data_IF_831576847751
#
_entry.id   IF_831576847751
#
_cell.length_a   1.000
_cell.length_b   1.000
_cell.length_c   1.000
_cell.angle_alpha   90.00
_cell.angle_beta   90.00
_cell.angle_gamma   90.00
#
_symmetry.space_group_name_H-M   'P 1'
#
loop_
_entity.id
_entity.type
_entity.pdbx_description
1 polymer ?
#
# COMPACT_ATOMS: atom_id res chain seq x y z
N UNK A 1 16.87 -27.00 11.01
CA UNK A 1 16.85 -25.76 12.41
C UNK A 1 17.40 -24.12 11.24
N UNK A 2 16.28 -23.73 10.96
CA UNK A 2 16.44 -22.53 10.32
C UNK A 2 16.91 -21.11 11.07
N UNK A 3 17.42 -21.09 10.56
CA UNK A 3 18.08 -19.53 11.65
C UNK A 3 17.22 -17.99 11.78
N UNK A 4 16.84 -18.00 13.10
CA UNK A 4 15.65 -16.98 12.90
C UNK A 4 16.55 -15.78 12.62
N UNK A 5 15.93 -15.19 11.43
CA UNK A 5 16.77 -13.85 11.22
C UNK A 5 16.69 -12.71 11.82
N UNK A 6 17.83 -12.28 11.93
CA UNK A 6 18.20 -11.12 12.67
C UNK A 6 17.21 -10.21 12.44
N UNK A 7 17.05 -10.19 10.77
CA UNK A 7 16.18 -8.85 10.56
C UNK A 7 14.68 -9.52 11.37
N UNK A 8 14.14 -10.54 11.67
CA UNK A 8 12.47 -10.44 12.41
C UNK A 8 12.82 -9.87 13.64
N UNK A 9 14.06 -10.19 14.30
CA UNK A 9 14.14 -9.64 15.64
C UNK A 9 13.94 -7.70 15.36
N UNK A 10 14.46 -7.48 14.06
CA UNK A 10 14.86 -5.30 13.89
C UNK A 10 13.01 -5.10 13.20
N UNK A 11 13.01 -5.99 11.93
CA UNK A 11 11.51 -5.51 11.89
C UNK A 11 10.58 -6.20 12.40
N UNK A 12 10.13 -7.01 13.24
CA UNK A 12 9.31 -7.78 13.89
C UNK A 12 8.93 -8.75 12.87
N UNK A 13 7.59 -10.04 13.21
CA UNK A 13 7.17 -10.65 12.54
C UNK A 13 6.62 -9.99 11.21
N UNK A 14 6.80 -11.07 10.35
CA UNK A 14 6.31 -10.86 9.16
C UNK A 14 4.24 -10.50 9.18
N UNK A 15 3.99 -9.57 9.33
CA UNK A 15 2.63 -9.47 9.86
C UNK A 15 2.06 -9.72 8.11
N UNK A 16 1.51 -10.66 7.46
CA UNK A 16 0.81 -11.29 6.99
C UNK A 16 0.94 -11.15 5.77
N UNK A 17 0.97 -12.15 5.22
CA UNK A 17 1.08 -12.65 3.62
C UNK A 17 0.72 -11.77 2.18
N UNK A 18 -0.46 -11.12 2.73
CA UNK A 18 -1.87 -10.78 2.20
C UNK A 18 -1.46 -9.12 1.82
N UNK A 19 -1.30 -8.46 0.69
CA UNK A 19 -0.74 -7.29 0.20
C UNK A 19 -2.10 -6.16 0.77
N UNK A 20 -1.22 -4.92 1.44
CA UNK A 20 -2.33 -3.99 2.14
C UNK A 20 -2.87 -3.39 0.78
N UNK A 21 -2.82 -3.65 -0.46
CA UNK A 21 -3.90 -3.43 -1.42
C UNK A 21 -2.97 -3.24 -2.86
N UNK A 22 -3.28 -2.28 -3.29
CA UNK A 22 -3.20 -1.94 -5.31
C UNK A 22 -2.76 -0.75 -5.28
N UNK A 23 -1.43 -0.85 -6.13
CA UNK A 23 -0.60 0.44 -7.05
C UNK A 23 -1.75 0.73 -7.80
N UNK A 24 -2.32 1.81 -8.19
CA UNK A 24 -3.52 2.38 -8.94
C UNK A 24 -3.22 3.40 -9.86
N UNK A 25 -2.03 4.28 -9.30
CA UNK A 25 -1.04 5.53 -10.30
C UNK A 25 -0.03 5.59 -9.50
N UNK A 26 0.11 7.15 -10.24
CA UNK A 26 1.14 7.88 -9.37
C UNK A 26 2.07 7.93 -10.46
N UNK A 27 3.80 8.46 -9.44
CA UNK A 27 4.82 8.86 -10.78
C UNK A 27 6.00 8.46 -10.02
N UNK A 28 7.23 8.46 -10.19
CA UNK A 28 8.73 8.22 -9.33
C UNK A 28 9.05 9.31 -8.89
N UNK A 29 8.27 10.97 -9.33
CA UNK A 29 8.48 12.26 -8.74
C UNK A 29 7.36 12.38 -7.38
N UNK A 30 6.38 12.29 -7.75
CA UNK A 30 5.24 12.51 -7.27
C UNK A 30 5.15 11.23 -6.14
N UNK A 31 5.74 10.20 -6.14
CA UNK A 31 5.38 8.94 -5.61
C UNK A 31 4.21 7.80 -6.25
N UNK A 32 3.81 6.90 -5.55
CA UNK A 32 3.05 5.91 -5.94
C UNK A 32 1.65 6.17 -5.27
N UNK A 33 0.30 6.10 -5.72
CA UNK A 33 -0.52 5.88 -5.29
C UNK A 33 -1.33 4.51 -5.38
N UNK A 34 -2.06 3.89 -3.78
CA UNK A 34 -2.13 2.72 -3.80
C UNK A 34 -3.21 2.86 -2.98
N UNK A 35 -4.50 1.95 -3.55
CA UNK A 35 -5.55 1.93 -3.04
C UNK A 35 -5.67 0.98 -2.11
N UNK A 36 -6.07 1.09 -0.95
CA UNK A 36 -5.61 0.42 0.58
C UNK A 36 -6.71 -1.00 0.34
N UNK A 37 -6.66 -2.11 0.66
CA UNK A 37 -7.69 -3.32 0.63
C UNK A 37 -8.53 -2.87 1.92
N UNK A 38 -9.94 -3.07 1.90
CA UNK A 38 -10.62 -3.03 2.68
C UNK A 38 -10.83 -3.50 4.12
N UNK A 39 -10.45 -4.83 3.79
CA UNK A 39 -9.73 -5.98 5.11
C UNK A 39 -8.79 -5.14 5.95
N UNK A 40 -8.43 -4.41 5.82
CA UNK A 40 -7.40 -3.94 6.75
C UNK A 40 -7.95 -2.31 7.51
N UNK A 41 -7.54 -2.46 8.26
CA UNK A 41 -8.15 -0.88 9.24
C UNK A 41 -6.93 0.27 9.54
N UNK A 42 -7.38 0.88 8.38
CA UNK A 42 -6.59 2.50 7.87
C UNK A 42 -6.14 2.96 9.37
N UNK A 43 -6.94 3.05 10.42
CA UNK A 43 -6.35 3.48 11.95
C UNK A 43 -4.97 2.96 12.43
N UNK A 44 -4.65 2.01 11.63
CA UNK A 44 -3.64 1.21 12.16
C UNK A 44 -2.30 1.38 11.13
N UNK A 45 -2.98 2.40 10.16
CA UNK A 45 -1.89 2.69 9.25
C UNK A 45 -0.56 3.97 9.57
N UNK A 46 0.48 3.93 9.17
CA UNK A 46 1.29 5.41 10.25
C UNK A 46 2.16 5.74 8.77
N UNK A 47 2.16 7.32 8.65
CA UNK A 47 3.04 7.52 7.87
C UNK A 47 4.49 7.58 8.30
N UNK A 48 5.25 7.46 7.45
CA UNK A 48 6.69 6.95 7.87
C UNK A 48 7.16 5.61 7.90
N UNK A 49 5.79 4.30 7.95
CA UNK A 49 6.36 3.00 7.64
C UNK A 49 6.74 2.99 6.23
N UNK A 50 7.30 1.62 6.20
CA UNK A 50 8.17 1.08 5.10
C UNK A 50 6.76 0.04 4.46
N UNK A 51 7.46 0.17 3.10
CA UNK A 51 6.50 -1.16 2.31
C UNK A 51 7.27 -1.55 1.57
N UNK A 52 7.15 -3.01 1.24
CA UNK A 52 8.00 -3.43 -0.49
C UNK A 52 6.51 -3.99 -1.53
N UNK A 53 6.91 -3.41 -2.38
CA UNK A 53 6.03 -3.57 -3.97
C UNK A 53 6.37 -4.59 -4.24
N UNK A 54 6.04 -5.53 -4.64
CA UNK A 54 6.75 -6.71 -5.49
C UNK A 54 6.13 -6.43 -7.10
N UNK A 55 7.55 -6.38 -7.56
CA UNK A 55 7.09 -6.12 -8.99
C UNK A 55 6.16 -7.47 -9.80
N UNK A 56 5.03 -6.96 -10.69
CA UNK A 56 4.64 -8.08 -11.43
C UNK A 56 4.52 -8.58 -12.45
N UNK A 57 5.38 -8.18 -13.76
CA UNK A 57 6.16 -8.27 -15.01
C UNK A 57 7.80 -8.66 -14.95
N UNK A 58 8.26 -8.27 -13.39
CA UNK A 58 9.87 -8.62 -13.42
C UNK A 58 9.59 -8.79 -12.13
N UNK A 59 11.01 -10.11 -11.22
CA UNK A 59 11.43 -10.22 -10.27
C UNK A 59 11.79 -9.29 -9.33
N UNK A 60 11.32 -7.70 -9.84
CA UNK A 60 12.31 -6.56 -8.92
C UNK A 60 11.07 -6.77 -7.75
N UNK A 61 11.86 -5.86 -6.68
CA UNK A 61 11.15 -5.94 -4.97
C UNK A 61 11.36 -3.99 -5.17
N UNK A 62 10.65 -3.17 -4.68
CA UNK A 62 10.62 -2.09 -4.75
C UNK A 62 10.38 -1.78 -3.13
N UNK A 63 11.53 -1.10 -2.32
CA UNK A 63 11.32 -0.60 -1.09
C UNK A 63 10.78 0.79 -1.04
N UNK A 64 9.78 1.08 -0.60
CA UNK A 64 9.25 2.31 -0.59
C UNK A 64 8.96 2.63 1.20
N UNK A 65 8.42 3.79 1.55
CA UNK A 65 7.65 4.60 2.61
C UNK A 65 6.57 5.07 2.37
N UNK A 66 5.91 5.05 3.24
CA UNK A 66 4.56 5.91 3.21
C UNK A 66 4.56 7.05 3.42
N UNK A 67 4.25 8.31 2.91
CA UNK A 67 4.38 9.59 2.91
C UNK A 67 2.99 10.16 3.12
N UNK A 68 2.32 9.86 2.96
CA UNK A 68 0.78 9.77 3.48
C UNK A 68 -0.39 8.97 3.08
N UNK A 69 -1.33 9.61 3.93
CA UNK A 69 -2.50 8.47 3.97
C UNK A 69 -3.78 9.57 3.82
N UNK A 70 -4.74 8.96 2.63
CA UNK A 70 -5.89 9.57 2.51
C UNK A 70 -7.39 8.90 2.84
N UNK A 71 -8.38 9.79 2.99
CA UNK A 71 -9.71 9.02 2.08
C UNK A 71 -10.15 9.77 0.91
N UNK A 72 -10.43 9.10 0.04
CA UNK A 72 -11.26 9.10 -1.33
C UNK A 72 -12.49 8.62 -1.56
N UNK A 73 -13.05 8.78 -2.34
CA UNK A 73 -14.24 8.18 -2.90
C UNK A 73 -14.80 8.26 -4.30
N UNK A 74 -15.16 7.40 -4.74
CA UNK A 74 -15.37 6.69 -6.24
C UNK A 74 -16.82 7.57 -6.53
N UNK A 75 -17.11 8.36 -6.06
CA UNK A 75 -18.24 9.64 -5.88
C UNK A 75 -17.91 10.49 -5.42
N UNK A 76 -17.36 11.67 -6.09
CA UNK A 76 -17.05 12.36 -5.48
C UNK A 76 -18.37 13.37 -4.81
N UNK A 77 -19.30 13.23 -5.08
CA UNK A 77 -20.68 13.72 -4.22
C UNK A 77 -20.70 12.92 -3.12
N UNK A 78 -20.13 11.82 -2.87
CA UNK A 78 -20.21 11.26 -1.26
C UNK A 78 -19.76 12.05 -0.34
N UNK A 79 -19.12 12.94 -0.35
CA UNK A 79 -17.98 13.92 0.36
C UNK A 79 -19.11 15.21 0.73
N UNK A 80 -19.47 15.33 -0.15
CA UNK A 80 -20.99 16.68 -0.46
C UNK A 80 -22.47 16.34 0.30
N UNK A 81 -22.32 14.94 0.00
CA UNK A 81 -23.39 14.78 1.03
C UNK A 81 -23.50 13.07 1.29
N UNK A 82 -22.90 12.67 2.41
CA UNK A 82 -22.46 11.75 3.36
C UNK A 82 -24.08 10.93 2.95
N UNK A 83 -24.38 9.84 3.28
CA UNK A 83 -25.23 8.81 3.31
C UNK A 83 -26.05 8.86 4.88
N UNK A 84 -26.89 8.67 5.16
CA UNK A 84 -27.14 8.47 6.50
C UNK A 84 -26.63 7.36 7.37
N UNK A 85 -25.86 8.07 8.20
CA UNK A 85 -24.98 6.98 9.56
C UNK A 85 -25.97 6.23 10.25
N UNK A 86 -27.28 6.12 10.15
CA UNK A 86 -28.16 5.58 10.83
C UNK A 86 -28.56 3.68 10.60
N UNK A 87 -28.61 3.60 9.43
CA UNK A 87 -28.78 2.08 8.94
C UNK A 87 -27.44 1.78 8.59
N UNK A 88 -27.62 0.41 9.00
CA UNK A 88 -25.78 -0.61 9.29
C UNK A 88 -25.66 -1.05 8.00
N UNK A 89 -26.91 -0.94 7.49
CA UNK A 89 -26.41 -1.94 5.88
C UNK A 89 -26.56 -0.73 5.07
N UNK A 90 -26.13 0.39 4.91
CA UNK A 90 -26.18 2.14 4.70
C UNK A 90 -24.59 1.81 4.59
N UNK A 91 -24.27 1.81 5.94
CA UNK A 91 -23.07 1.94 5.97
C UNK A 91 -22.05 0.41 5.79
N UNK A 92 -22.14 -0.32 5.26
CA UNK A 92 -21.92 -1.49 4.75
C UNK A 92 -21.63 -1.11 3.04
N UNK A 93 -22.62 -0.67 2.64
CA UNK A 93 -22.39 -0.36 0.93
C UNK A 93 -21.68 0.70 1.13
N UNK A 94 -21.79 1.51 1.64
CA UNK A 94 -20.68 3.01 1.38
C UNK A 94 -19.29 2.73 1.60
N UNK A 95 -19.34 2.15 2.55
CA UNK A 95 -18.23 1.43 3.04
C UNK A 95 -17.11 0.59 2.39
N UNK A 96 -17.60 -0.27 1.48
CA UNK A 96 -17.08 -1.44 0.64
C UNK A 96 -17.06 -1.36 -0.69
N UNK A 97 -18.30 -0.06 -1.38
CA UNK A 97 -18.11 0.47 -3.26
C UNK A 97 -17.46 1.75 -3.25
N UNK A 98 -18.22 2.66 -2.37
CA UNK A 98 -17.77 4.17 -2.39
C UNK A 98 -17.03 4.96 -1.56
N UNK A 99 -16.87 4.45 -0.57
CA UNK A 99 -15.54 5.10 0.46
C UNK A 99 -13.86 4.20 0.10
N UNK A 100 -13.04 4.73 0.08
CA UNK A 100 -11.85 4.16 -0.41
C UNK A 100 -10.53 5.15 0.36
N UNK A 101 -9.63 3.94 1.05
CA UNK A 101 -8.56 4.74 1.42
C UNK A 101 -7.29 4.49 0.30
N UNK A 102 -6.46 5.42 0.40
CA UNK A 102 -5.38 5.61 -0.36
C UNK A 102 -3.97 6.20 0.36
N UNK A 103 -3.19 5.38 -0.02
CA UNK A 103 -1.16 5.50 0.43
C UNK A 103 -0.87 6.27 -0.49
N UNK A 104 -0.06 7.20 -0.11
CA UNK A 104 1.03 7.81 -1.31
C UNK A 104 2.48 7.06 -0.64
N UNK A 105 3.15 6.63 -1.73
CA UNK A 105 4.42 5.85 -1.13
C UNK A 105 5.47 6.38 -1.92
N UNK A 106 6.88 6.94 -1.53
CA UNK A 106 8.10 7.22 -2.44
C UNK A 106 8.94 6.12 -2.02
N UNK A 107 9.22 5.52 -3.59
CA UNK A 107 10.47 5.11 -3.64
C UNK A 107 11.46 5.63 -3.36
N UNK A 108 12.49 3.91 -2.60
CA UNK A 108 13.52 4.86 -1.77
C UNK A 108 14.84 3.90 -2.79
N UNK A 109 14.22 1.99 -2.25
CA UNK A 109 15.43 0.91 -3.30
C UNK A 109 15.21 0.56 -4.12
N UNK A 110 15.41 -0.76 -5.06
CA UNK A 110 14.62 -1.42 -6.06
C UNK A 110 16.41 -2.77 -5.66
N UNK A 111 15.49 -4.06 -5.61
CA UNK A 111 16.42 -4.86 -5.67
C UNK A 111 15.68 -5.77 -6.60
N UNK A 112 16.89 -6.46 -7.43
CA UNK A 112 16.26 -7.04 -8.50
C UNK A 112 17.33 -8.80 -8.72
N UNK A 113 16.51 -9.55 -8.57
CA UNK A 113 16.99 -10.44 -8.34
C UNK A 113 18.13 -11.34 -9.35
N UNK A 114 18.38 -10.74 -10.03
CA UNK A 114 19.28 -10.50 -10.99
C UNK A 114 20.60 -9.69 -10.96
N UNK A 115 20.57 -9.36 -9.91
CA UNK A 115 21.72 -8.36 -8.85
C UNK A 115 21.56 -8.08 -7.76
N UNK A 116 22.66 -8.67 -7.53
CA UNK A 116 23.00 -8.73 -5.63
C UNK A 116 22.98 -7.63 -4.58
N UNK A 117 22.63 -6.30 -5.48
CA UNK A 117 22.99 -4.79 -4.63
C UNK A 117 21.80 -4.24 -4.73
N UNK A 118 21.12 -3.84 -3.64
CA UNK A 118 20.51 -2.87 -4.20
C UNK A 118 20.58 -1.36 -4.46
N UNK A 119 19.58 -0.95 -5.14
CA UNK A 119 20.06 0.46 -6.19
C UNK A 119 19.31 1.21 -5.65
N UNK A 120 19.48 2.37 -6.09
CA UNK A 120 18.01 3.74 -5.91
C UNK A 120 17.42 3.54 -6.77
N UNK A 121 15.60 3.55 -6.22
CA UNK A 121 14.89 3.66 -7.26
C UNK A 121 14.49 4.35 -8.29
N UNK A 122 14.90 3.85 -9.48
CA UNK A 122 15.43 4.63 -10.95
C UNK A 122 13.98 4.44 -11.85
N UNK A 123 12.80 3.74 -11.27
CA UNK A 123 11.76 3.58 -12.07
C UNK A 123 10.70 2.86 -11.23
N UNK A 124 9.34 2.47 -11.71
CA UNK A 124 8.49 2.10 -10.67
C UNK A 124 7.85 0.60 -11.03
N UNK A 125 6.80 0.17 -10.16
CA UNK A 125 6.38 -1.02 -10.06
C UNK A 125 4.81 -0.68 -11.52
N UNK A 126 4.85 -2.18 -12.22
CA UNK A 126 3.30 -1.71 -12.76
C UNK A 126 2.38 -1.39 -12.26
N UNK A 127 1.05 -0.81 -12.92
CA UNK A 127 -0.09 -1.00 -12.29
C UNK A 127 -0.95 -2.38 -11.38
N UNK A 128 -1.53 -1.80 -10.51
CA UNK A 128 -1.96 -3.38 -9.89
C UNK A 128 -0.47 -4.35 -9.18
N UNK A 129 0.52 -3.40 -8.82
CA UNK A 129 1.20 -4.59 -8.21
C UNK A 129 0.93 -4.05 -6.65
N UNK A 130 1.02 -5.66 -5.60
CA UNK A 130 0.47 -5.70 -4.49
C UNK A 130 2.00 -4.44 -3.89
N UNK A 131 1.56 -3.73 -2.72
CA UNK A 131 2.29 -3.47 -1.61
C UNK A 131 2.28 -4.45 -0.68
N UNK A 132 2.95 -4.78 0.29
CA UNK A 132 3.67 -5.66 1.69
C UNK A 132 3.93 -4.72 2.75
N UNK A 133 3.30 -4.79 4.11
CA UNK A 133 4.27 -4.26 4.56
C UNK A 133 5.35 -5.03 5.59
#
# INVERSE_FOLDING_TARGET
MIERSELEDILGPRVDEAPLGIVVGGSLSSGLQIKIDPRFSMEKLAVGRYVVIRGRQTSRRFFGIVTDIALDATNPDLVRRPPDLSEDFVLEVYSSEVAIGTLNVSLMLMLDEEQSEPRPGQTIPSHFSPPYE
#
